data_IF_983322507381
#
_entry.id   IF_983322507381
#
_cell.length_a   1.000
_cell.length_b   1.000
_cell.length_c   1.000
_cell.angle_alpha   90.00
_cell.angle_beta   90.00
_cell.angle_gamma   90.00
#
_symmetry.space_group_name_H-M   'P 1'
#
loop_
_entity.id
_entity.type
_entity.pdbx_description
1 polymer ?
#
# COMPACT_ATOMS: atom_id res chain seq x y z
N UNK A 1 -20.21 -14.52 -40.13
CA UNK A 1 -19.98 -14.61 -38.75
C UNK A 1 -18.03 -14.43 -38.79
N UNK A 2 -17.52 -14.08 -38.47
CA UNK A 2 -15.92 -13.65 -38.22
C UNK A 2 -15.40 -14.93 -37.89
N UNK A 3 -14.59 -15.65 -38.73
CA UNK A 3 -13.97 -17.37 -37.81
C UNK A 3 -13.02 -16.82 -36.47
N UNK A 4 -13.65 -16.80 -35.39
CA UNK A 4 -13.08 -16.86 -34.56
C UNK A 4 -10.99 -17.63 -34.26
N UNK A 5 -10.35 -16.92 -34.40
CA UNK A 5 -9.13 -17.41 -33.96
C UNK A 5 -9.04 -18.37 -32.83
N UNK A 6 -8.60 -19.67 -32.65
CA UNK A 6 -8.01 -20.00 -31.93
C UNK A 6 -6.79 -20.52 -31.29
N UNK A 7 -6.56 -19.79 -29.80
CA UNK A 7 -5.19 -19.79 -29.37
C UNK A 7 -5.67 -20.76 -28.02
N UNK A 8 -4.82 -21.98 -27.94
CA UNK A 8 -4.47 -23.08 -27.28
C UNK A 8 -3.44 -23.49 -27.63
N UNK A 9 -1.91 -22.84 -27.19
CA UNK A 9 -0.99 -23.30 -27.02
C UNK A 9 -0.37 -24.15 -25.94
N UNK A 10 -0.86 -23.69 -24.60
CA UNK A 10 -0.82 -24.48 -23.33
C UNK A 10 -1.55 -26.13 -24.12
N UNK A 11 -2.50 -25.84 -24.52
CA UNK A 11 -3.57 -27.60 -24.38
C UNK A 11 -2.61 -27.86 -25.47
N UNK A 12 -2.13 -27.51 -26.36
CA UNK A 12 -1.67 -28.59 -27.22
C UNK A 12 -0.11 -28.89 -26.94
N UNK A 13 0.63 -27.68 -25.89
CA UNK A 13 1.66 -28.76 -25.08
C UNK A 13 1.32 -29.76 -24.29
N UNK A 14 0.29 -29.31 -23.45
CA UNK A 14 -0.61 -30.67 -22.65
C UNK A 14 -0.52 -31.77 -22.88
N UNK A 15 -1.33 -31.85 -24.16
CA UNK A 15 -1.67 -32.79 -25.44
C UNK A 15 -0.09 -33.60 -25.88
N UNK A 16 0.85 -32.98 -26.16
CA UNK A 16 1.90 -33.79 -26.74
C UNK A 16 2.80 -34.40 -25.45
N UNK A 17 3.08 -33.61 -24.46
CA UNK A 17 3.47 -34.02 -22.76
C UNK A 17 2.84 -35.82 -22.40
N UNK A 18 1.37 -35.53 -22.16
CA UNK A 18 0.63 -36.45 -22.26
C UNK A 18 0.82 -37.43 -22.81
N UNK A 19 0.98 -37.48 -23.96
CA UNK A 19 1.70 -38.19 -25.04
C UNK A 19 2.98 -38.92 -25.25
N UNK A 20 3.45 -38.18 -24.48
CA UNK A 20 5.02 -38.78 -24.32
C UNK A 20 5.95 -38.23 -25.73
N UNK A 21 5.51 -37.19 -26.03
CA UNK A 21 6.09 -36.96 -27.70
C UNK A 21 7.11 -35.67 -27.69
N UNK A 22 8.20 -35.72 -28.63
CA UNK A 22 9.03 -34.47 -28.67
C UNK A 22 8.22 -33.71 -29.72
N UNK A 23 8.81 -32.57 -29.48
CA UNK A 23 8.12 -31.20 -30.43
C UNK A 23 8.18 -31.80 -31.75
N UNK A 24 9.35 -32.68 -32.11
CA UNK A 24 9.08 -32.96 -33.51
C UNK A 24 8.63 -34.08 -33.87
N UNK A 25 8.30 -35.05 -33.02
CA UNK A 25 7.45 -36.17 -33.66
C UNK A 25 5.91 -35.87 -33.39
N UNK A 26 5.59 -34.37 -32.66
CA UNK A 26 4.60 -34.14 -32.52
C UNK A 26 4.06 -32.85 -33.71
N UNK A 27 4.84 -32.64 -33.92
CA UNK A 27 4.73 -32.07 -35.60
C UNK A 27 4.44 -32.79 -36.94
N UNK A 28 5.33 -33.51 -36.87
CA UNK A 28 5.13 -35.04 -37.55
C UNK A 28 3.84 -35.52 -37.74
N UNK A 29 3.14 -35.70 -36.48
CA UNK A 29 2.05 -36.67 -36.87
C UNK A 29 1.27 -35.61 -36.60
N UNK A 30 0.75 -34.16 -36.32
CA UNK A 30 -0.03 -33.49 -37.26
C UNK A 30 0.12 -32.72 -38.17
N UNK A 31 0.87 -33.04 -38.78
CA UNK A 31 1.34 -32.78 -40.31
C UNK A 31 1.73 -31.59 -40.90
N UNK A 32 2.36 -30.72 -39.61
CA UNK A 32 2.53 -29.46 -39.32
C UNK A 32 4.65 -29.16 -39.77
N UNK A 33 4.73 -28.37 -40.03
CA UNK A 33 6.47 -28.15 -39.97
C UNK A 33 6.61 -27.60 -38.24
N UNK A 34 7.94 -28.38 -37.92
CA UNK A 34 8.07 -27.68 -36.15
C UNK A 34 8.21 -26.56 -35.78
N UNK A 35 8.51 -25.29 -36.59
CA UNK A 35 8.39 -23.83 -36.43
C UNK A 35 7.07 -23.55 -36.46
N UNK A 36 6.47 -24.20 -37.08
CA UNK A 36 5.07 -23.66 -36.92
C UNK A 36 4.06 -24.28 -36.01
N UNK A 37 4.37 -25.45 -35.24
CA UNK A 37 4.16 -26.08 -33.88
C UNK A 37 4.92 -25.57 -32.97
N UNK A 38 6.11 -24.57 -32.61
CA UNK A 38 6.34 -23.92 -31.64
C UNK A 38 5.85 -22.94 -31.58
N UNK A 39 5.24 -21.88 -33.07
CA UNK A 39 4.87 -21.15 -32.75
C UNK A 39 2.95 -21.04 -32.16
N UNK A 40 2.39 -22.00 -32.32
CA UNK A 40 1.17 -22.73 -31.84
C UNK A 40 1.28 -22.37 -30.27
N UNK A 41 1.93 -23.72 -29.96
CA UNK A 41 3.00 -23.59 -28.68
C UNK A 41 2.49 -22.38 -27.82
N UNK A 42 3.33 -21.50 -28.41
CA UNK A 42 3.62 -20.59 -27.69
C UNK A 42 2.20 -19.00 -28.11
N UNK A 43 1.30 -19.48 -28.89
CA UNK A 43 0.47 -18.87 -28.46
C UNK A 43 0.73 -17.84 -29.91
N UNK A 44 1.74 -18.08 -30.91
CA UNK A 44 2.29 -16.70 -31.60
C UNK A 44 1.84 -17.14 -33.04
N UNK A 45 0.75 -18.17 -33.11
CA UNK A 45 -0.24 -18.17 -34.01
C UNK A 45 -1.31 -18.98 -33.69
N UNK A 46 -2.50 -18.41 -34.39
CA UNK A 46 -3.72 -19.35 -33.79
C UNK A 46 -3.59 -20.95 -34.64
N UNK A 47 -4.18 -21.90 -33.77
CA UNK A 47 -4.12 -23.55 -34.34
C UNK A 47 -5.08 -23.06 -35.54
N UNK A 48 -4.17 -23.57 -36.68
CA UNK A 48 -4.68 -24.02 -37.87
C UNK A 48 -6.39 -24.90 -37.61
N UNK A 49 -7.22 -25.38 -38.77
CA UNK A 49 -7.94 -26.24 -38.70
C UNK A 49 -7.45 -27.54 -39.06
N UNK A 50 -6.65 -27.72 -39.68
CA UNK A 50 -6.47 -28.95 -39.80
C UNK A 50 -5.30 -29.94 -38.85
N UNK A 51 -4.93 -28.85 -37.87
CA UNK A 51 -4.40 -29.10 -36.50
C UNK A 51 -5.43 -29.27 -35.59
N UNK A 52 -6.26 -29.06 -35.38
CA UNK A 52 -7.79 -29.00 -34.59
C UNK A 52 -8.44 -30.20 -35.23
N UNK A 53 -8.12 -30.94 -36.46
CA UNK A 53 -8.83 -32.01 -36.79
C UNK A 53 -7.99 -32.77 -36.61
N UNK A 54 -6.37 -32.90 -36.72
CA UNK A 54 -5.45 -34.07 -36.31
C UNK A 54 -5.53 -34.18 -34.22
N UNK A 55 -6.17 -32.99 -33.98
CA UNK A 55 -6.10 -33.21 -32.15
C UNK A 55 -7.22 -34.37 -32.25
N UNK A 56 -8.57 -33.84 -32.82
CA UNK A 56 -9.55 -34.74 -32.40
C UNK A 56 -9.34 -36.04 -32.69
N UNK A 57 -8.75 -36.39 -34.10
CA UNK A 57 -8.75 -37.85 -35.03
C UNK A 57 -7.54 -38.57 -34.21
N UNK A 58 -6.27 -37.81 -33.68
CA UNK A 58 -5.17 -38.93 -33.15
C UNK A 58 -5.45 -39.02 -31.97
N UNK A 59 -5.37 -37.87 -31.43
CA UNK A 59 -5.51 -37.51 -30.18
C UNK A 59 -6.81 -37.73 -29.51
N UNK A 60 -7.90 -37.93 -29.72
CA UNK A 60 -8.97 -38.11 -29.35
C UNK A 60 -9.61 -36.64 -28.10
N UNK A 61 -9.08 -35.67 -28.53
CA UNK A 61 -9.08 -34.48 -27.91
C UNK A 61 -10.68 -33.81 -28.45
N UNK A 62 -10.89 -33.23 -26.98
CA UNK A 62 -12.47 -33.12 -27.07
C UNK A 62 -12.01 -31.41 -28.11
N UNK A 63 -12.74 -30.95 -29.30
CA UNK A 63 -12.63 -29.82 -29.59
C UNK A 63 -13.07 -28.35 -28.81
N UNK A 64 -14.27 -28.68 -28.03
CA UNK A 64 -14.46 -28.02 -26.84
C UNK A 64 -13.49 -27.36 -25.65
N UNK A 65 -12.70 -28.32 -25.47
CA UNK A 65 -11.61 -28.56 -24.70
C UNK A 65 -10.42 -27.75 -24.75
N UNK A 66 -10.47 -27.38 -26.22
CA UNK A 66 -9.52 -25.96 -26.93
C UNK A 66 -9.98 -24.83 -26.73
N UNK A 67 -11.42 -24.85 -26.43
CA UNK A 67 -11.99 -23.21 -26.63
C UNK A 67 -12.73 -23.28 -25.17
N UNK A 68 -12.04 -24.30 -24.06
CA UNK A 68 -12.46 -24.11 -22.91
C UNK A 68 -12.05 -23.21 -22.16
N UNK A 69 -12.87 -21.75 -22.04
CA UNK A 69 -12.81 -21.42 -20.27
C UNK A 69 -11.89 -20.87 -19.54
N UNK A 70 -10.84 -21.92 -18.95
CA UNK A 70 -10.03 -21.31 -18.20
C UNK A 70 -9.18 -20.71 -18.42
N UNK A 71 -8.64 -20.17 -19.56
CA UNK A 71 -8.31 -18.55 -20.06
C UNK A 71 -9.03 -17.36 -19.81
N UNK A 72 -10.32 -17.73 -20.20
CA UNK A 72 -11.56 -16.17 -20.02
C UNK A 72 -11.34 -16.20 -18.33
N UNK A 73 -11.80 -16.94 -17.40
CA UNK A 73 -11.89 -17.08 -16.13
C UNK A 73 -10.40 -16.49 -15.46
N UNK A 74 -9.38 -17.18 -15.98
CA UNK A 74 -8.35 -16.46 -15.42
C UNK A 74 -7.47 -15.11 -15.66
N UNK A 75 -8.09 -14.55 -17.00
CA UNK A 75 -8.37 -13.04 -17.56
C UNK A 75 -9.31 -11.73 -16.72
N UNK A 76 -10.78 -12.70 -16.36
CA UNK A 76 -11.60 -11.89 -15.13
C UNK A 76 -10.86 -11.87 -13.82
N UNK A 77 -10.32 -12.82 -13.47
CA UNK A 77 -9.77 -13.25 -12.18
C UNK A 77 -8.66 -11.60 -11.99
N UNK A 78 -7.80 -12.10 -13.11
CA UNK A 78 -6.35 -10.85 -13.15
C UNK A 78 -7.46 -9.53 -13.54
N UNK A 79 -8.34 -9.15 -14.20
CA UNK A 79 -8.83 -7.64 -13.96
C UNK A 79 -9.40 -7.63 -12.97
N UNK A 80 -9.92 -8.37 -12.16
CA UNK A 80 -10.28 -7.50 -11.00
C UNK A 80 -9.06 -7.29 -9.73
N UNK A 81 -8.23 -8.59 -9.53
CA UNK A 81 -7.06 -8.25 -9.34
C UNK A 81 -6.36 -6.50 -9.57
N UNK A 82 -6.21 -6.38 -10.91
CA UNK A 82 -5.88 -5.03 -11.41
C UNK A 82 -6.34 -3.86 -10.97
N UNK A 83 -7.61 -3.95 -10.95
CA UNK A 83 -8.80 -3.14 -10.31
C UNK A 83 -8.02 -2.56 -8.87
N UNK A 84 -7.53 -3.17 -8.30
CA UNK A 84 -7.37 -2.76 -7.34
C UNK A 84 -6.20 -1.38 -7.31
N UNK A 85 -6.67 -0.27 -6.28
CA UNK A 85 -5.75 1.19 -6.44
C UNK A 85 -3.96 0.78 -6.22
N UNK A 86 -4.06 -0.19 -5.96
CA UNK A 86 -1.96 -0.42 -5.59
C UNK A 86 -1.53 -0.52 -7.21
N UNK A 87 -2.52 -0.63 -8.34
CA UNK A 87 -2.03 -0.82 -9.56
C UNK A 87 -2.45 0.70 -10.38
N UNK A 88 -3.22 1.30 -9.83
CA UNK A 88 -3.85 2.27 -11.11
C UNK A 88 -2.61 2.91 -11.42
N UNK A 89 -1.19 3.49 -11.02
CA UNK A 89 -0.75 4.29 -11.88
C UNK A 89 -0.06 2.98 -13.25
N UNK A 90 -0.10 2.11 -13.64
CA UNK A 90 0.65 0.71 -14.17
C UNK A 90 -0.26 -0.34 -14.59
N UNK A 91 -1.68 -0.44 -14.91
CA UNK A 91 -2.27 -1.82 -14.91
C UNK A 91 -1.99 -1.37 -16.33
N UNK A 92 -1.97 -3.17 -17.04
CA UNK A 92 -2.23 -3.94 -17.94
C UNK A 92 -3.04 -3.98 -19.07
N UNK A 93 -2.66 -3.47 -20.13
CA UNK A 93 -3.98 -3.65 -21.05
C UNK A 93 -4.47 -4.92 -21.40
N UNK A 94 -5.45 -5.02 -21.75
CA UNK A 94 -6.23 -6.50 -21.80
C UNK A 94 -5.98 -7.82 -22.60
N UNK A 95 -5.12 -7.13 -23.05
CA UNK A 95 -4.55 -7.69 -24.46
C UNK A 95 -3.29 -8.66 -23.58
N UNK A 96 -2.50 -7.89 -22.96
CA UNK A 96 -1.26 -8.85 -22.24
C UNK A 96 -1.59 -9.59 -20.90
N UNK A 97 -3.48 -9.39 -19.91
CA UNK A 97 -3.86 -10.02 -19.82
C UNK A 97 -4.32 -11.64 -20.68
N UNK A 98 -4.55 -11.31 -21.75
CA UNK A 98 -4.91 -12.65 -22.39
C UNK A 98 -3.40 -13.50 -22.91
N UNK A 99 -2.51 -12.77 -22.75
CA UNK A 99 -1.41 -13.34 -23.10
C UNK A 99 -1.26 -14.29 -21.77
N UNK A 100 -0.82 -13.41 -20.65
CA UNK A 100 -0.62 -14.19 -19.58
C UNK A 100 -1.46 -15.34 -19.19
N UNK A 101 -2.62 -15.38 -19.26
CA UNK A 101 -3.31 -16.11 -19.01
C UNK A 101 -3.44 -17.32 -20.01
N UNK A 102 -3.08 -17.29 -21.05
CA UNK A 102 -2.96 -18.12 -22.08
C UNK A 102 -1.41 -19.17 -22.07
N UNK A 103 0.24 -18.41 -21.79
CA UNK A 103 0.89 -18.55 -21.60
C UNK A 103 1.91 -19.06 -20.68
N UNK A 104 1.33 -18.13 -19.38
CA UNK A 104 1.68 -18.41 -18.05
C UNK A 104 0.95 -18.68 -16.70
N UNK A 105 0.21 -19.14 -17.29
CA UNK A 105 -1.44 -19.22 -16.09
C UNK A 105 -0.79 -20.06 -14.69
N UNK A 106 0.83 -20.45 -14.73
CA UNK A 106 1.40 -21.28 -13.37
C UNK A 106 1.66 -19.91 -12.51
N UNK A 107 2.13 -18.44 -13.41
CA UNK A 107 2.38 -17.26 -12.44
C UNK A 107 1.40 -16.64 -12.52
N UNK A 108 0.52 -16.44 -13.33
CA UNK A 108 -1.19 -16.02 -13.18
C UNK A 108 -1.92 -16.64 -11.64
N UNK A 109 -2.08 -17.84 -11.72
CA UNK A 109 -2.21 -18.44 -10.24
C UNK A 109 -1.46 -17.40 -9.33
N UNK A 110 -0.29 -17.98 -9.31
CA UNK A 110 0.62 -17.33 -8.10
C UNK A 110 0.63 -16.09 -7.56
N UNK A 111 0.00 -15.08 -8.98
CA UNK A 111 -0.12 -13.71 -8.74
C UNK A 111 -1.26 -13.42 -8.05
N UNK A 112 -2.40 -13.91 -8.56
CA UNK A 112 -3.70 -14.02 -7.67
C UNK A 112 -3.32 -14.35 -6.31
N UNK A 113 -2.90 -15.79 -5.98
CA UNK A 113 -2.69 -16.01 -4.36
C UNK A 113 -1.79 -15.14 -3.69
N UNK A 114 -0.79 -14.60 -4.36
CA UNK A 114 -0.08 -13.59 -3.05
C UNK A 114 -1.38 -12.20 -3.35
N UNK A 115 -1.92 -11.57 -4.32
CA UNK A 115 -2.75 -10.60 -4.21
C UNK A 115 -3.87 -10.62 -2.82
N UNK A 116 -4.34 -12.03 -3.05
CA UNK A 116 -5.45 -12.96 -2.63
C UNK A 116 -4.88 -12.44 -0.52
N UNK A 117 -3.59 -13.23 -0.51
CA UNK A 117 -2.77 -13.12 0.89
C UNK A 117 -2.72 -11.21 0.99
N UNK A 118 -1.95 -10.66 0.05
CA UNK A 118 -1.77 -9.54 0.14
C UNK A 118 -3.24 -8.73 0.82
N UNK A 119 -4.70 -8.81 0.05
CA UNK A 119 -5.86 -8.24 0.66
C UNK A 119 -6.10 -8.81 2.01
N UNK A 120 -5.89 -9.99 2.51
CA UNK A 120 -6.07 -10.59 3.47
C UNK A 120 -5.38 -10.18 4.35
N UNK A 121 -4.25 -9.37 4.45
CA UNK A 121 -2.97 -8.67 5.44
C UNK A 121 -3.97 -7.76 5.42
N UNK A 122 -4.53 -6.88 4.68
CA UNK A 122 -4.64 -5.66 4.63
C UNK A 122 -6.38 -5.60 5.14
N UNK A 123 -6.77 -6.39 5.00
CA UNK A 123 -7.94 -6.86 5.67
C UNK A 123 -7.90 -7.14 7.84
N UNK A 124 -6.79 -7.52 7.83
CA UNK A 124 -6.35 -8.00 8.82
C UNK A 124 -5.84 -6.87 9.85
N UNK A 125 -4.78 -6.23 9.05
CA UNK A 125 -4.55 -5.00 9.74
C UNK A 125 -5.47 -4.12 9.94
N UNK A 126 -6.53 -3.68 8.82
CA UNK A 126 -7.78 -3.04 9.05
C UNK A 126 -8.86 -3.18 10.12
N UNK A 127 -8.77 -4.29 10.30
CA UNK A 127 -9.49 -5.18 11.66
C UNK A 127 -8.85 -5.06 12.75
N UNK A 128 -7.47 -5.35 12.56
CA UNK A 128 -6.76 -4.78 13.62
C UNK A 128 -7.36 -3.75 14.00
N UNK A 129 -6.89 -2.58 13.45
CA UNK A 129 -6.75 -1.09 13.60
C UNK A 129 -8.23 -0.74 14.04
N UNK A 130 -9.32 -1.53 13.44
CA UNK A 130 -10.82 -1.35 13.95
C UNK A 130 -10.90 -1.65 15.66
N UNK A 131 -10.23 -2.98 16.09
CA UNK A 131 -10.44 -3.90 17.16
C UNK A 131 -9.64 -3.39 18.12
N UNK A 132 -8.34 -2.40 17.48
CA UNK A 132 -7.71 -1.77 18.33
C UNK A 132 -8.57 -0.08 18.77
N UNK A 133 -9.17 0.46 17.85
CA UNK A 133 -10.12 1.35 17.71
C UNK A 133 -11.75 0.92 18.78
N UNK A 134 -11.58 -0.47 19.76
CA UNK A 134 -12.67 -0.97 20.44
C UNK A 134 -12.04 -1.70 21.44
N UNK A 135 -10.81 -1.60 21.58
CA UNK A 135 -10.43 -2.46 22.95
C UNK A 135 -9.56 -1.50 23.65
N UNK A 136 -10.52 -0.69 24.25
CA UNK A 136 -10.06 0.25 25.79
C UNK A 136 -10.06 -1.05 26.53
N UNK A 137 -9.05 -2.33 26.32
CA UNK A 137 -8.84 -3.25 27.22
C UNK A 137 -7.49 -3.34 27.67
N UNK A 138 -6.87 -1.96 27.71
CA UNK A 138 -5.72 -1.95 28.20
C UNK A 138 -4.35 -1.95 27.42
N UNK A 139 -4.28 -0.91 26.34
CA UNK A 139 -2.78 -0.45 26.58
C UNK A 139 -3.25 1.10 26.74
N UNK A 140 -3.33 1.42 28.27
CA UNK A 140 -3.30 2.90 28.31
C UNK A 140 -2.12 3.82 27.35
N UNK A 141 -2.81 4.32 26.72
CA UNK A 141 -2.23 5.69 25.38
C UNK A 141 -0.92 6.04 26.74
N UNK A 142 -0.24 6.26 26.71
CA UNK A 142 1.30 6.82 26.88
C UNK A 142 0.98 8.40 27.07
N UNK A 143 1.34 9.13 28.58
CA UNK A 143 1.01 10.23 28.83
C UNK A 143 0.80 11.55 27.60
N UNK A 144 1.99 11.08 27.09
CA UNK A 144 2.69 11.40 25.82
C UNK A 144 1.18 11.39 24.47
N UNK A 145 1.04 9.99 24.43
CA UNK A 145 -0.01 10.24 23.19
C UNK A 145 -1.03 11.00 23.43
N UNK A 146 -1.72 10.59 24.90
CA UNK A 146 -2.88 11.86 25.18
C UNK A 146 -2.35 12.80 24.94
N UNK A 147 -1.76 13.61 25.20
CA UNK A 147 -1.10 14.82 24.80
C UNK A 147 -1.28 14.96 23.71
N UNK A 148 0.02 14.57 22.71
CA UNK A 148 -0.04 14.36 21.38
C UNK A 148 -1.78 14.24 20.36
N UNK A 149 -2.53 13.47 20.52
CA UNK A 149 -3.31 13.35 20.17
C UNK A 149 -4.72 14.30 20.47
N UNK A 150 -4.48 15.13 21.92
CA UNK A 150 -5.32 16.15 22.27
C UNK A 150 -5.40 17.60 21.30
N UNK A 151 -4.04 18.00 20.92
CA UNK A 151 -3.56 18.83 20.33
C UNK A 151 -3.74 18.25 19.03
N UNK A 152 -3.21 17.42 18.22
CA UNK A 152 -4.00 17.07 16.96
C UNK A 152 -5.90 17.44 16.49
N UNK A 153 -6.56 16.68 17.90
CA UNK A 153 -7.78 16.80 17.70
C UNK A 153 -8.32 18.30 17.84
N UNK A 154 -7.18 19.34 18.79
CA UNK A 154 -8.16 20.82 18.18
C UNK A 154 -7.14 21.37 16.90
N UNK A 155 -6.74 20.60 16.29
CA UNK A 155 -6.05 21.53 14.68
C UNK A 155 -4.89 22.13 15.28
N UNK A 156 -4.04 21.98 16.13
CA UNK A 156 -2.82 22.10 16.82
C UNK A 156 -3.04 23.89 17.41
N UNK A 157 -4.46 24.10 17.18
CA UNK A 157 -4.94 25.49 18.04
C UNK A 157 -6.11 25.46 18.73
N UNK A 158 -5.75 26.41 19.80
CA UNK A 158 -6.45 25.67 21.22
C UNK A 158 -6.84 27.57 21.46
N UNK A 159 -7.92 28.02 21.29
CA UNK A 159 -8.61 28.96 20.95
C UNK A 159 -8.40 30.36 22.60
N UNK A 160 -8.97 30.00 23.54
CA UNK A 160 -9.21 30.10 24.69
C UNK A 160 -7.54 30.44 25.41
N UNK A 161 -6.18 29.28 25.37
CA UNK A 161 -4.79 29.58 25.52
C UNK A 161 -4.49 30.83 24.19
N UNK A 162 -4.62 30.83 23.10
CA UNK A 162 -4.16 31.85 22.32
C UNK A 162 -4.56 32.66 22.66
N UNK A 163 -6.08 33.06 22.60
CA UNK A 163 -6.40 34.52 23.15
C UNK A 163 -6.12 35.38 24.53
N UNK A 164 -5.64 34.14 25.30
CA UNK A 164 -5.19 34.65 27.19
C UNK A 164 -3.92 34.83 26.85
N UNK A 165 -3.06 34.47 26.26
CA UNK A 165 -1.52 34.48 25.38
C UNK A 165 -1.45 36.54 24.80
N UNK A 166 -2.35 36.17 23.93
CA UNK A 166 -2.30 37.07 23.07
C UNK A 166 -2.84 38.50 24.21
N UNK A 167 -3.97 38.63 25.19
CA UNK A 167 -4.44 39.47 26.09
C UNK A 167 -3.35 39.59 26.83
N UNK A 168 -2.09 38.59 27.39
CA UNK A 168 -1.52 39.24 28.23
C UNK A 168 -0.45 39.97 27.36
N UNK A 169 0.22 39.52 26.65
CA UNK A 169 1.46 40.08 25.55
C UNK A 169 1.04 41.43 25.03
N UNK A 170 -0.30 42.09 25.37
CA UNK A 170 -0.94 43.17 24.31
C UNK A 170 -1.26 43.69 25.45
N UNK A 171 -1.44 43.76 26.96
CA UNK A 171 -1.27 44.50 28.35
C UNK A 171 -0.91 45.52 28.16
N UNK A 172 -1.39 47.10 28.39
CA UNK A 172 -1.23 48.09 29.00
C UNK A 172 0.94 48.59 28.65
N UNK A 173 0.47 48.66 27.03
CA UNK A 173 2.14 49.90 26.87
C UNK A 173 3.25 48.94 26.55
N UNK A 174 3.47 48.00 26.84
CA UNK A 174 4.87 47.04 25.83
C UNK A 174 4.00 46.71 24.99
N UNK A 175 3.87 46.86 23.84
CA UNK A 175 3.64 46.53 22.41
C UNK A 175 5.13 46.17 21.99
N UNK A 176 5.72 44.72 22.27
CA UNK A 176 6.84 44.27 21.32
C UNK A 176 7.52 43.75 22.27
N UNK A 177 7.44 43.25 23.54
CA UNK A 177 8.46 43.01 24.59
C UNK A 177 7.84 42.16 25.30
N UNK A 178 7.55 40.49 25.08
CA UNK A 178 6.64 40.00 25.20
C UNK A 178 7.56 39.17 26.94
N UNK A 179 9.49 39.34 27.17
CA UNK A 179 9.91 39.00 28.05
C UNK A 179 9.89 40.03 28.89
N UNK A 180 9.74 41.18 28.58
CA UNK A 180 10.00 42.15 30.21
C UNK A 180 8.15 42.10 30.22
N UNK A 181 7.32 42.00 29.47
CA UNK A 181 5.57 41.65 30.27
C UNK A 181 5.99 40.56 31.25
N UNK A 182 6.39 39.32 31.03
CA UNK A 182 6.71 38.17 32.07
C UNK A 182 7.48 38.61 32.79
N UNK A 183 8.30 38.91 32.51
CA UNK A 183 9.20 39.29 34.01
C UNK A 183 8.60 40.33 35.37
N UNK A 184 7.66 41.43 34.49
CA UNK A 184 7.04 42.17 35.49
C UNK A 184 5.45 41.78 36.18
N UNK A 185 5.67 41.11 35.32
CA UNK A 185 3.76 39.99 36.12
C UNK A 185 4.18 39.23 37.01
N UNK A 186 5.81 38.45 36.71
CA UNK A 186 6.44 37.62 37.66
C UNK A 186 7.12 37.91 39.08
N UNK A 187 7.10 39.11 38.82
CA UNK A 187 7.58 40.59 39.49
C UNK A 187 6.40 40.87 40.73
N UNK A 188 5.16 41.19 39.82
CA UNK A 188 4.33 41.46 40.35
C UNK A 188 4.06 40.34 41.65
N UNK A 189 3.64 39.33 40.57
CA UNK A 189 3.47 37.97 41.60
C UNK A 189 3.88 37.56 42.49
N UNK A 190 5.31 38.38 43.13
CA UNK A 190 6.33 37.85 44.25
C UNK A 190 7.28 36.68 43.98
N UNK A 191 7.71 36.73 42.16
CA UNK A 191 8.28 35.71 41.55
C UNK A 191 9.49 36.16 41.52
N UNK A 192 11.02 36.12 42.22
CA UNK A 192 12.09 36.13 41.74
C UNK A 192 12.70 35.90 40.42
N UNK A 193 13.33 36.42 39.24
CA UNK A 193 13.72 35.68 38.33
C UNK A 193 15.45 36.16 38.69
N UNK A 194 16.05 34.53 38.69
CA UNK A 194 17.37 35.01 38.66
C UNK A 194 18.38 34.17 37.37
N UNK A 195 19.19 34.52 36.50
CA UNK A 195 20.12 34.05 35.88
C UNK A 195 20.86 33.28 36.42
N UNK A 196 21.34 31.95 36.41
CA UNK A 196 22.71 31.41 36.96
C UNK A 196 23.16 30.52 35.95
N UNK A 197 24.62 30.08 35.95
CA UNK A 197 25.44 29.37 35.02
C UNK A 197 24.93 28.03 35.37
N UNK A 198 23.99 27.34 34.76
CA UNK A 198 23.26 26.32 35.33
C UNK A 198 23.11 25.30 34.04
N UNK A 199 23.26 23.97 34.55
CA UNK A 199 22.80 23.14 32.83
C UNK A 199 21.48 22.46 32.79
N UNK A 200 20.29 22.94 33.77
CA UNK A 200 19.40 23.39 33.36
C UNK A 200 18.54 24.17 33.30
N UNK A 201 17.69 24.31 32.06
CA UNK A 201 17.22 25.48 31.60
C UNK A 201 16.36 26.62 32.39
N UNK A 202 15.36 25.48 33.39
CA UNK A 202 14.64 26.50 34.20
C UNK A 202 14.38 25.54 35.16
N UNK A 203 14.35 26.32 37.02
CA UNK A 203 13.93 25.64 38.19
C UNK A 203 13.82 26.70 39.01
N UNK A 204 12.00 26.22 39.62
CA UNK A 204 11.60 27.01 40.30
C UNK A 204 11.28 26.47 41.78
N UNK A 205 11.92 27.25 43.02
CA UNK A 205 11.96 26.73 44.11
C UNK A 205 10.45 27.59 44.75
N UNK A 206 9.69 27.03 44.65
CA UNK A 206 8.19 27.62 45.54
C UNK A 206 8.40 27.58 47.07
N UNK A 207 9.21 27.69 48.33
CA UNK A 207 9.95 28.49 49.05
C UNK A 207 10.41 29.37 49.07
N UNK A 208 11.11 29.87 48.44
CA UNK A 208 12.03 30.91 47.81
C UNK A 208 10.58 31.78 46.95
N UNK A 209 10.11 31.07 46.43
CA UNK A 209 9.38 32.06 45.09
C UNK A 209 10.74 32.46 44.00
N UNK A 210 11.71 31.57 43.82
CA UNK A 210 12.50 32.17 43.07
C UNK A 210 13.18 30.96 41.79
N UNK A 211 12.54 31.75 40.42
CA UNK A 211 12.86 30.89 39.27
C UNK A 211 13.98 31.28 39.01
N UNK A 212 14.87 29.92 38.88
CA UNK A 212 16.39 30.57 38.03
C UNK A 212 16.31 29.79 36.90
N UNK A 213 17.08 30.71 35.54
CA UNK A 213 16.97 30.69 34.43
C UNK A 213 18.68 30.48 34.26
N UNK A 214 19.06 29.13 33.03
CA UNK A 214 19.98 29.18 32.37
C UNK A 214 20.53 30.32 31.90
N UNK A 215 22.08 30.88 32.35
CA UNK A 215 22.37 31.88 31.27
C UNK A 215 23.04 31.49 30.13
N UNK A 216 23.10 29.97 30.03
CA UNK A 216 24.21 29.16 28.76
C UNK A 216 22.57 28.90 27.51
N UNK A 217 21.13 29.55 27.74
CA UNK A 217 20.25 29.38 26.74
C UNK A 217 20.30 30.55 26.20
N UNK A 218 19.80 30.25 24.91
CA UNK A 218 19.52 31.54 24.07
C UNK A 218 18.69 32.15 24.41
N UNK A 219 18.71 33.86 24.25
CA UNK A 219 17.42 34.33 24.94
C UNK A 219 16.33 34.04 24.65
N UNK A 220 15.50 33.63 23.74
CA UNK A 220 14.39 32.95 23.28
C UNK A 220 13.71 32.13 24.16
N UNK A 221 14.80 31.00 24.53
CA UNK A 221 14.76 29.77 25.54
C UNK A 221 14.34 30.23 27.07
N UNK A 222 14.89 31.68 27.45
CA UNK A 222 15.26 32.34 29.01
C UNK A 222 13.48 32.57 29.06
N UNK A 223 12.88 32.97 28.24
CA UNK A 223 11.49 33.29 28.67
C UNK A 223 9.86 33.26 27.44
#
# INVERSE_FOLDING_TARGET
>A
MAIQKLYAGVKLRETRTRAGLTQKDFAARLGVSLPYLNQMENNNRPISTNVVLALASEFRLDVTELSSGDGERLVSDLREALADPIFACKAPPMADLRLTASNAPGLAHAFLALHQSYRQVQERLASLDEALGREDARATPSPWEEVRDFFHYCDNYIDAVDRAAEHFATREGTTGDARATAMATLDAAGVAVVFADDDRLRAYDPASKTLHLSSRAAPETQT
#
